data_IF_243333460868
#
_entry.id   IF_243333460868
#
_cell.length_a   1.000
_cell.length_b   1.000
_cell.length_c   1.000
_cell.angle_alpha   90.00
_cell.angle_beta   90.00
_cell.angle_gamma   90.00
#
_symmetry.space_group_name_H-M   'P 1'
#
loop_
_entity.id
_entity.type
_entity.pdbx_description
1 polymer ?
#
# COMPACT_ATOMS: atom_id res chain seq x y z
N UNK A 1 -25.24 0.20 19.43
CA UNK A 1 -24.46 1.48 17.99
C UNK A 1 -23.75 1.20 17.25
N UNK A 2 -24.22 0.30 15.79
CA UNK A 2 -23.59 -0.72 15.31
C UNK A 2 -23.72 -0.25 13.77
N UNK A 3 -24.83 0.52 13.58
CA UNK A 3 -25.44 0.79 12.25
C UNK A 3 -24.79 1.91 11.20
N UNK A 4 -23.51 2.48 12.04
CA UNK A 4 -22.90 3.72 10.95
C UNK A 4 -21.97 3.41 10.51
N UNK A 5 -21.34 1.61 10.91
CA UNK A 5 -19.72 1.50 10.93
C UNK A 5 -20.34 0.31 9.38
N UNK A 6 -21.39 -0.38 9.81
CA UNK A 6 -21.86 -1.21 8.55
C UNK A 6 -22.26 -0.56 6.88
N UNK A 7 -23.09 0.40 7.44
CA UNK A 7 -23.67 1.51 5.99
C UNK A 7 -22.67 2.06 5.59
N UNK A 8 -21.96 2.84 6.14
CA UNK A 8 -20.41 3.40 5.48
C UNK A 8 -19.72 2.35 5.05
N UNK A 9 -19.45 0.98 5.17
CA UNK A 9 -19.13 0.15 4.46
C UNK A 9 -19.54 -0.24 3.03
N UNK A 10 -20.80 -0.49 3.40
CA UNK A 10 -21.69 -0.68 2.05
C UNK A 10 -21.84 0.27 1.30
N UNK A 11 -21.78 1.62 1.68
CA UNK A 11 -21.74 2.79 0.78
C UNK A 11 -20.62 2.78 -0.03
N UNK A 12 -19.22 2.44 0.83
CA UNK A 12 -18.06 2.64 0.19
C UNK A 12 -18.00 1.28 -0.90
N UNK A 13 -18.51 0.10 -0.43
CA UNK A 13 -18.50 -1.09 -1.37
C UNK A 13 -19.18 -0.63 -3.00
N UNK A 14 -20.15 0.04 -2.74
CA UNK A 14 -21.00 0.01 -3.90
C UNK A 14 -20.08 1.50 -5.25
N UNK A 15 -19.22 2.28 -4.43
CA UNK A 15 -18.54 3.31 -4.22
C UNK A 15 -17.72 2.69 -5.32
N UNK A 16 -16.48 1.58 -4.95
CA UNK A 16 -15.73 0.71 -4.86
C UNK A 16 -15.21 -0.12 -6.41
N UNK A 17 -16.62 -0.26 -6.85
CA UNK A 17 -16.86 -1.66 -7.60
C UNK A 17 -16.12 -2.53 -7.06
N UNK A 18 -15.69 -3.18 -6.25
CA UNK A 18 -15.43 -4.26 -5.60
C UNK A 18 -15.96 -5.61 -5.40
N UNK A 19 -15.98 -6.59 -6.53
CA UNK A 19 -16.25 -7.30 -6.87
C UNK A 19 -16.26 -8.33 -5.72
N UNK A 20 -17.52 -9.44 -5.36
CA UNK A 20 -17.02 -10.30 -3.97
C UNK A 20 -16.42 -11.72 -4.26
N UNK A 21 -15.53 -11.46 -5.00
CA UNK A 21 -13.96 -12.65 -4.78
C UNK A 21 -12.92 -12.01 -4.34
N UNK A 22 -11.91 -12.74 -3.76
CA UNK A 22 -11.00 -12.50 -2.91
C UNK A 22 -10.14 -11.14 -3.50
N UNK A 23 -9.77 -11.95 -5.02
CA UNK A 23 -8.52 -11.37 -5.76
C UNK A 23 -8.36 -9.53 -6.22
N UNK A 24 -10.28 -9.54 -6.51
CA UNK A 24 -10.38 -7.93 -6.33
C UNK A 24 -10.19 -7.43 -5.30
N UNK A 25 -10.47 -8.03 -3.98
CA UNK A 25 -10.26 -7.65 -2.53
C UNK A 25 -8.69 -7.22 -2.29
N UNK A 26 -7.80 -8.27 -3.27
CA UNK A 26 -6.55 -8.15 -3.22
C UNK A 26 -6.15 -6.92 -3.87
N UNK A 27 -6.69 -6.98 -4.36
CA UNK A 27 -5.92 -5.49 -5.51
C UNK A 27 -6.88 -4.38 -4.70
N UNK A 28 -7.36 -4.56 -3.92
CA UNK A 28 -7.97 -2.88 -3.59
C UNK A 28 -7.19 -3.14 -2.04
N UNK A 29 -6.38 -3.98 -1.49
CA UNK A 29 -5.59 -3.67 -0.37
C UNK A 29 -4.50 -2.92 -0.98
N UNK A 30 -3.75 -2.66 -2.16
CA UNK A 30 -2.95 -1.84 -2.65
C UNK A 30 -3.55 -0.81 -3.19
N UNK A 31 -4.23 -0.26 -3.41
CA UNK A 31 -4.95 0.95 -4.27
C UNK A 31 -4.31 2.21 -3.78
N UNK A 32 -4.39 3.35 -4.60
CA UNK A 32 -3.56 4.63 -3.95
C UNK A 32 -4.76 5.35 -2.95
N UNK A 33 -5.97 4.87 -3.11
CA UNK A 33 -7.11 5.57 -1.69
C UNK A 33 -7.18 4.80 -0.66
N UNK A 34 -7.25 5.46 0.37
CA UNK A 34 -7.15 5.24 1.42
C UNK A 34 -8.26 4.63 1.96
N UNK A 35 -9.84 4.79 1.31
CA UNK A 35 -11.02 4.55 1.67
C UNK A 35 -10.98 2.91 0.61
N UNK A 36 -10.26 2.88 -0.47
CA UNK A 36 -10.55 1.29 -1.05
C UNK A 36 -9.54 0.39 0.15
N UNK A 37 -8.80 0.79 0.41
CA UNK A 37 -7.83 -0.10 0.54
C UNK A 37 -8.71 -0.63 2.39
N UNK A 38 -9.16 0.66 3.16
CA UNK A 38 -10.15 0.29 4.10
C UNK A 38 -11.06 -0.72 4.22
N UNK A 39 -11.79 -0.52 3.27
CA UNK A 39 -12.80 -1.18 2.52
C UNK A 39 -12.42 -2.53 2.29
N UNK A 40 -11.61 -3.35 1.44
CA UNK A 40 -10.82 -4.49 1.07
C UNK A 40 -10.51 -4.86 1.85
N UNK A 41 -9.69 -4.04 2.86
CA UNK A 41 -9.71 -4.71 4.48
C UNK A 41 -10.48 -5.52 4.96
N UNK A 42 -11.74 -4.37 5.55
CA UNK A 42 -13.15 -4.77 6.36
C UNK A 42 -13.64 -5.95 5.77
N UNK A 43 -14.23 -6.28 4.53
CA UNK A 43 -14.51 -7.49 3.27
C UNK A 43 -13.60 -8.44 3.76
N UNK A 44 -12.20 -8.15 3.56
CA UNK A 44 -11.72 -9.80 3.74
C UNK A 44 -11.51 -10.10 5.23
N UNK A 45 -11.61 -9.37 6.37
CA UNK A 45 -11.54 -9.96 7.47
C UNK A 45 -12.87 -10.37 7.87
N UNK A 46 -13.81 -10.12 7.44
CA UNK A 46 -15.57 -10.42 7.71
C UNK A 46 -15.33 -11.77 6.76
N UNK A 47 -14.87 -11.98 6.03
CA UNK A 47 -14.70 -13.50 5.45
C UNK A 47 -13.53 -14.37 5.59
N UNK A 48 -12.36 -14.20 5.81
CA UNK A 48 -11.17 -14.65 6.29
C UNK A 48 -10.80 -13.80 7.79
N UNK A 49 -11.56 -14.02 8.66
CA UNK A 49 -10.94 -13.40 10.48
C UNK A 49 -9.70 -13.98 11.05
N UNK A 50 -9.47 -15.18 10.54
CA UNK A 50 -8.13 -15.71 10.80
C UNK A 50 -6.96 -15.00 9.52
N UNK A 51 -7.61 -13.78 8.77
CA UNK A 51 -6.10 -13.53 8.02
C UNK A 51 -5.55 -12.83 8.55
N UNK A 52 -4.11 -12.75 8.83
CA UNK A 52 -3.48 -11.56 9.67
C UNK A 52 -2.97 -10.13 9.05
N UNK A 53 -3.19 -9.26 9.45
CA UNK A 53 -1.85 -8.28 8.45
C UNK A 53 -0.56 -8.47 8.09
N UNK A 54 -0.06 -9.50 8.54
CA UNK A 54 1.09 -9.87 7.92
C UNK A 54 0.84 -10.06 6.33
N UNK A 55 0.09 -10.76 5.80
CA UNK A 55 -0.45 -10.95 4.29
C UNK A 55 0.12 -9.72 3.63
N UNK A 56 -1.03 -9.30 4.03
CA UNK A 56 -0.92 -7.05 3.03
C UNK A 56 0.21 -6.84 3.42
N UNK A 57 0.60 -6.69 4.56
CA UNK A 57 2.24 -6.30 4.54
C UNK A 57 2.87 -6.83 3.70
N UNK A 58 3.55 -7.56 3.49
CA UNK A 58 4.19 -8.75 3.18
C UNK A 58 4.14 -8.51 1.38
N UNK A 59 2.43 -8.33 0.69
CA UNK A 59 2.42 -7.76 -0.23
C UNK A 59 2.89 -6.27 -0.37
N UNK A 60 2.50 -5.73 0.41
CA UNK A 60 3.32 -4.11 0.21
C UNK A 60 4.82 -4.13 0.54
N UNK A 61 5.84 -4.98 0.95
CA UNK A 61 6.67 -5.35 1.02
C UNK A 61 7.50 -5.81 -0.27
N UNK A 62 6.97 -7.29 -1.09
CA UNK A 62 7.46 -7.57 -2.34
C UNK A 62 6.81 -6.49 -3.28
N UNK A 63 6.05 -5.60 -3.38
CA UNK A 63 5.60 -4.31 -4.62
C UNK A 63 6.61 -3.93 -4.16
N UNK A 64 7.13 -3.18 -3.02
CA UNK A 64 8.29 -2.22 -3.12
C UNK A 64 9.50 -2.42 -3.55
N UNK A 65 10.26 -3.77 -2.51
CA UNK A 65 11.32 -4.56 -2.94
C UNK A 65 11.69 -4.59 -4.74
N UNK A 66 10.69 -4.97 -5.59
CA UNK A 66 10.30 -5.50 -6.62
C UNK A 66 10.94 -3.78 -7.59
N UNK A 67 10.56 -3.06 -6.94
CA UNK A 67 10.31 -1.37 -7.26
C UNK A 67 11.76 -1.33 -7.27
N UNK A 68 12.37 -1.31 -6.41
CA UNK A 68 14.00 -0.85 -5.89
C UNK A 68 14.65 -1.87 -6.53
N UNK A 69 14.83 -3.80 -6.74
CA UNK A 69 15.47 -4.14 -7.07
C UNK A 69 16.29 -3.95 -8.77
N UNK A 70 15.23 -3.68 -9.44
CA UNK A 70 15.47 -3.26 -10.44
C UNK A 70 16.21 -1.98 -11.04
N UNK A 71 16.40 -0.86 -9.86
CA UNK A 71 17.46 0.08 -10.25
C UNK A 71 19.23 -0.44 -9.64
N UNK A 72 18.83 -1.46 -9.44
CA UNK A 72 20.69 -1.84 -8.96
C UNK A 72 21.24 -2.79 -10.14
N UNK A 73 20.17 -3.18 -10.92
CA UNK A 73 21.03 -4.23 -12.27
C UNK A 73 21.66 -3.64 -13.77
N UNK A 74 21.55 -2.41 -13.30
CA UNK A 74 22.16 -1.44 -14.61
C UNK A 74 23.14 -0.33 -14.22
N UNK A 75 24.28 -0.76 -13.46
CA UNK A 75 25.35 0.14 -13.32
C UNK A 75 26.49 -0.05 -14.48
N UNK A 76 26.17 0.46 -15.29
CA UNK A 76 26.88 0.44 -17.38
C UNK A 76 26.33 1.29 -18.01
N UNK A 77 26.20 2.58 -17.94
CA UNK A 77 26.03 3.57 -19.58
C UNK A 77 24.44 3.61 -19.27
N UNK A 78 24.19 4.84 -19.27
CA UNK A 78 23.37 5.72 -19.64
C UNK A 78 22.35 5.31 -18.39
N UNK A 79 21.79 6.78 -18.15
CA UNK A 79 20.91 6.75 -16.97
C UNK A 79 19.80 6.16 -17.15
N UNK A 80 19.19 5.33 -16.29
CA UNK A 80 17.63 4.38 -16.23
C UNK A 80 16.93 5.26 -16.10
N UNK A 81 15.53 4.78 -16.69
CA UNK A 81 14.33 5.42 -16.75
C UNK A 81 14.20 5.06 -15.14
N UNK A 82 13.26 5.79 -14.38
CA UNK A 82 12.60 5.42 -12.76
C UNK A 82 11.89 4.16 -13.21
N UNK A 83 11.98 3.29 -12.18
CA UNK A 83 11.19 2.37 -11.66
C UNK A 83 9.96 1.83 -12.66
N UNK A 84 9.71 0.91 -13.67
CA UNK A 84 8.80 0.25 -14.25
C UNK A 84 7.94 0.08 -13.20
N UNK A 85 7.60 0.22 -11.94
CA UNK A 85 6.42 0.33 -11.74
C UNK A 85 5.32 1.57 -11.35
N UNK A 86 4.44 1.39 -11.70
CA UNK A 86 3.48 2.87 -11.65
C UNK A 86 3.71 3.83 -10.51
N UNK A 87 3.14 5.01 -10.36
CA UNK A 87 3.28 5.96 -9.41
C UNK A 87 2.41 5.17 -8.28
N UNK A 88 1.17 4.57 -8.83
CA UNK A 88 0.30 4.54 -8.34
C UNK A 88 0.02 3.22 -7.25
N UNK A 89 0.94 1.96 -7.86
CA UNK A 89 1.36 1.09 -7.87
C UNK A 89 2.43 1.47 -6.21
N UNK A 90 3.42 2.29 -6.33
CA UNK A 90 4.46 2.75 -5.31
C UNK A 90 3.32 3.29 -4.43
N UNK A 91 2.62 4.49 -4.56
CA UNK A 91 1.67 5.31 -3.79
C UNK A 91 0.90 4.04 -2.84
N UNK A 92 0.16 3.03 -3.63
CA UNK A 92 -0.83 2.00 -3.26
C UNK A 92 0.02 1.27 -2.14
N UNK A 93 1.38 0.59 -2.56
CA UNK A 93 2.08 -0.13 -1.52
C UNK A 93 2.59 0.63 -0.36
N UNK A 94 3.33 2.16 -0.21
CA UNK A 94 3.24 2.64 0.73
C UNK A 94 2.27 3.08 1.47
N UNK A 95 0.95 3.44 0.60
CA UNK A 95 -0.20 3.42 1.68
C UNK A 95 -0.69 2.38 2.29
N UNK A 96 -0.23 1.20 2.22
CA UNK A 96 -0.95 -0.52 2.86
C UNK A 96 0.34 -0.51 3.62
N UNK A 97 1.57 0.10 3.54
CA UNK A 97 2.39 0.27 4.70
C UNK A 97 2.09 1.29 5.94
N UNK A 98 1.54 2.49 5.46
CA UNK A 98 1.26 3.39 6.12
C UNK A 98 0.08 2.69 6.85
N UNK A 99 -0.97 2.13 6.81
CA UNK A 99 -1.90 1.22 7.45
C UNK A 99 -1.48 -0.21 8.64
N UNK A 100 -0.37 -0.70 8.22
CA UNK A 100 -0.08 -1.85 8.32
C UNK A 100 1.35 -2.45 8.91
N UNK A 101 2.26 -1.40 8.67
CA UNK A 101 3.84 -1.53 8.65
C UNK A 101 4.19 -1.66 9.69
N UNK A 102 5.05 -1.76 10.52
CA UNK A 102 5.62 -1.52 11.54
C UNK A 102 7.19 -0.75 11.23
N UNK A 103 7.88 -0.80 12.67
CA UNK A 103 9.15 0.50 12.67
C UNK A 103 10.34 -0.33 11.99
N UNK A 104 10.08 -1.74 11.76
CA UNK A 104 11.40 -2.58 10.85
C UNK A 104 11.05 -2.25 8.97
N UNK A 105 10.10 -1.92 8.89
CA UNK A 105 9.82 -1.70 7.18
C UNK A 105 10.58 -0.07 7.08
N UNK A 106 10.39 0.77 7.98
CA UNK A 106 11.66 2.28 7.82
C UNK A 106 12.23 2.57 6.80
N UNK A 107 13.69 1.46 6.83
CA UNK A 107 14.56 1.38 5.88
C UNK A 107 14.09 1.21 4.65
N UNK A 108 13.22 0.49 4.31
CA UNK A 108 12.64 0.17 2.84
C UNK A 108 11.97 1.52 2.46
N UNK A 109 11.16 2.19 3.51
CA UNK A 109 10.64 3.46 2.89
C UNK A 109 11.40 4.49 3.11
N UNK A 110 11.97 4.53 3.06
CA UNK A 110 13.55 5.48 3.74
C UNK A 110 13.41 5.78 1.75
N UNK A 111 14.10 4.97 1.10
CA UNK A 111 14.69 4.76 -0.21
C UNK A 111 14.01 5.39 -1.42
N UNK A 112 12.19 5.64 -0.57
CA UNK A 112 11.52 6.17 -1.80
C UNK A 112 11.21 7.78 -1.14
N UNK A 113 11.89 8.11 -0.10
CA UNK A 113 11.73 9.64 0.48
C UNK A 113 12.41 10.14 -0.32
N UNK A 114 13.66 9.47 -1.55
CA UNK A 114 14.55 10.52 -2.68
C UNK A 114 13.77 10.47 -4.36
N UNK A 115 12.81 9.52 -3.76
CA UNK A 115 12.32 9.17 -5.49
C UNK A 115 12.27 10.66 -6.24
N UNK A 116 12.40 10.47 -7.88
CA UNK A 116 12.06 11.12 -8.56
C UNK A 116 10.69 12.20 -9.13
N UNK A 117 9.54 10.69 -8.55
CA UNK A 117 8.19 11.11 -8.48
C UNK A 117 7.70 12.22 -7.41
N UNK A 118 7.24 13.18 -7.35
CA UNK A 118 6.59 13.60 -6.16
C UNK A 118 5.80 13.46 -4.98
N UNK A 119 4.91 12.87 -5.79
CA UNK A 119 3.63 12.02 -5.30
C UNK A 119 4.31 10.75 -4.47
N UNK A 120 4.93 10.07 -4.98
CA UNK A 120 6.10 8.79 -4.22
C UNK A 120 6.81 9.54 -2.67
N UNK A 121 7.05 10.65 -3.01
CA UNK A 121 8.45 11.15 -1.79
C UNK A 121 7.02 11.36 -1.23
N UNK A 122 5.89 12.28 -1.49
CA UNK A 122 5.08 12.76 -0.42
C UNK A 122 3.91 11.14 0.51
N UNK A 123 3.86 10.49 -0.55
CA UNK A 123 3.42 9.28 0.39
C UNK A 123 4.79 8.66 1.37
N UNK A 124 5.94 8.32 0.95
CA UNK A 124 6.89 8.28 1.83
C UNK A 124 7.00 8.82 2.99
N UNK A 125 7.05 9.97 2.72
CA UNK A 125 7.23 10.94 4.33
C UNK A 125 6.33 10.79 5.32
N UNK A 126 5.21 10.77 4.52
CA UNK A 126 4.06 10.90 5.16
C UNK A 126 3.84 8.83 6.00
N UNK A 127 4.36 7.69 5.56
CA UNK A 127 4.54 6.68 6.04
C UNK A 127 5.49 6.29 6.83
N UNK A 128 7.01 7.36 6.73
CA UNK A 128 7.92 7.00 7.36
C UNK A 128 7.34 8.10 9.16
N UNK A 129 6.42 9.24 8.93
CA UNK A 129 5.94 9.38 9.76
C UNK A 129 5.15 9.22 11.36
N UNK A 130 4.31 7.66 10.19
CA UNK A 130 3.71 6.98 11.20
C UNK A 130 4.52 5.91 11.83
N UNK A 131 5.13 5.54 10.87
CA UNK A 131 5.99 4.07 11.52
C UNK A 131 7.23 4.59 12.13
N UNK A 132 7.52 5.62 12.42
CA UNK A 132 8.60 6.28 13.59
C UNK A 132 7.83 6.63 14.99
N UNK A 133 6.34 6.64 14.66
CA UNK A 133 5.93 7.22 15.85
C UNK A 133 5.83 8.72 16.20
N UNK A 134 6.59 9.80 14.99
CA UNK A 134 6.27 10.90 15.31
C UNK A 134 5.09 11.29 15.03
N UNK A 135 4.27 11.86 15.74
CA UNK A 135 2.97 12.18 15.44
C UNK A 135 2.76 14.08 16.50
#
# INVERSE_FOLDING_TARGET
QSHSAWVRSLALRRTSKLDPSDAPLEAGLMDHHAAVRLTARQLLRARHPARSFEATRALALRSLSGATALTRSHAGVHAPPPSRASTRAVVGALGALSDVGTRHDVELVHRFATDARPRVRKEAARTLALLSGVS
#
